data_IF_021745347795
#
_entry.id   IF_021745347795
#
_cell.length_a   1.000
_cell.length_b   1.000
_cell.length_c   1.000
_cell.angle_alpha   90.00
_cell.angle_beta   90.00
_cell.angle_gamma   90.00
#
_symmetry.space_group_name_H-M   'P 1'
#
loop_
_entity.id
_entity.type
_entity.pdbx_description
1 polymer ?
#
# COMPACT_ATOMS: atom_id res chain seq x y z
N UNK A 1 6.28 -3.56 26.57
CA UNK A 1 4.90 -4.11 26.23
C UNK A 1 5.03 -5.19 24.79
N UNK A 2 4.96 -6.20 24.90
CA UNK A 2 5.69 -7.44 24.16
C UNK A 2 6.50 -6.98 23.32
N UNK A 3 8.20 -6.50 23.78
CA UNK A 3 8.93 -6.54 22.64
C UNK A 3 10.09 -7.90 22.75
N UNK A 4 9.75 -8.72 21.22
CA UNK A 4 10.95 -9.34 20.81
C UNK A 4 11.85 -8.89 19.42
N UNK A 5 12.66 -9.07 19.92
CA UNK A 5 13.65 -7.82 19.02
C UNK A 5 14.62 -9.65 18.50
N UNK A 6 14.47 -9.61 17.26
CA UNK A 6 15.64 -10.11 16.59
C UNK A 6 16.38 -9.33 15.92
N UNK A 7 17.31 -8.91 15.87
CA UNK A 7 18.39 -8.77 14.67
C UNK A 7 18.57 -9.40 13.38
N UNK A 8 17.91 -9.15 12.38
CA UNK A 8 18.09 -9.68 11.15
C UNK A 8 18.97 -8.64 10.19
N UNK A 9 20.25 -9.36 9.39
CA UNK A 9 21.05 -8.48 8.96
C UNK A 9 20.75 -8.27 7.84
N UNK A 10 20.12 -6.85 7.29
CA UNK A 10 20.00 -6.76 6.11
C UNK A 10 21.07 -7.00 5.06
N UNK A 11 20.84 -8.14 4.51
CA UNK A 11 21.55 -8.74 3.48
C UNK A 11 21.16 -7.98 2.00
N UNK A 12 21.89 -7.07 1.67
CA UNK A 12 22.05 -6.32 0.91
C UNK A 12 21.71 -7.04 -0.96
N UNK A 13 21.17 -7.51 -0.98
CA UNK A 13 21.00 -7.39 -2.39
C UNK A 13 20.22 -6.87 -3.92
N UNK A 14 21.04 -6.24 -4.75
CA UNK A 14 20.27 -5.57 -5.31
C UNK A 14 19.30 -4.38 -5.50
N UNK A 15 19.50 -3.32 -4.70
CA UNK A 15 18.54 -2.13 -4.66
C UNK A 15 18.37 -1.83 -6.36
N UNK A 16 17.37 -1.59 -6.61
CA UNK A 16 16.74 -1.02 -8.18
C UNK A 16 16.69 0.07 -7.40
N UNK A 17 17.63 1.71 -7.48
CA UNK A 17 17.60 2.93 -6.94
C UNK A 17 16.88 3.59 -8.31
N UNK A 18 15.78 3.93 -8.12
CA UNK A 18 15.19 4.68 -8.66
C UNK A 18 16.18 6.67 -8.54
N UNK A 19 16.90 6.31 -9.30
CA UNK A 19 17.32 7.64 -9.27
C UNK A 19 17.34 8.03 -10.69
N UNK A 20 15.37 9.45 -11.16
CA UNK A 20 15.80 10.07 -11.99
C UNK A 20 14.73 10.70 -11.74
N UNK A 21 14.87 12.35 -12.01
CA UNK A 21 13.60 13.41 -11.94
C UNK A 21 12.55 12.58 -13.16
N UNK A 22 11.57 12.25 -12.86
CA UNK A 22 10.50 11.94 -14.03
C UNK A 22 9.39 11.64 -13.32
N UNK A 23 7.74 12.26 -13.46
CA UNK A 23 7.06 12.23 -13.33
C UNK A 23 6.17 11.16 -13.25
N UNK A 24 6.41 10.18 -13.04
CA UNK A 24 6.11 8.54 -13.23
C UNK A 24 6.34 7.60 -12.03
N UNK A 25 5.02 7.30 -11.34
CA UNK A 25 4.73 6.17 -10.62
C UNK A 25 5.32 4.95 -11.37
N UNK A 26 6.51 4.37 -11.09
CA UNK A 26 6.58 3.00 -11.77
C UNK A 26 5.76 1.69 -11.49
N UNK A 27 4.71 1.67 -12.43
CA UNK A 27 4.53 -0.18 -12.41
C UNK A 27 5.28 -0.79 -12.67
N UNK A 28 5.58 -1.79 -11.10
CA UNK A 28 6.35 -3.18 -11.10
C UNK A 28 5.63 -4.47 -11.42
N UNK A 29 5.96 -5.25 -12.08
CA UNK A 29 5.13 -6.32 -11.95
C UNK A 29 6.24 -7.09 -10.87
N UNK A 30 5.20 -8.07 -10.11
CA UNK A 30 5.60 -8.80 -9.08
C UNK A 30 5.98 -10.42 -9.62
N UNK A 31 7.10 -10.78 -8.72
CA UNK A 31 7.48 -12.00 -8.59
C UNK A 31 6.71 -13.21 -8.38
N UNK A 32 5.41 -12.74 -7.86
CA UNK A 32 4.26 -13.88 -7.01
C UNK A 32 3.14 -12.99 -7.20
N UNK A 33 1.84 -13.98 -7.22
CA UNK A 33 0.54 -13.55 -6.91
C UNK A 33 0.26 -12.97 -5.33
N UNK A 34 0.27 -11.92 -5.23
CA UNK A 34 -0.39 -11.06 -3.95
C UNK A 34 -1.59 -10.87 -3.50
N UNK A 35 -2.23 -11.79 -3.08
CA UNK A 35 -3.56 -11.90 -2.40
C UNK A 35 -4.08 -10.50 -1.92
N UNK A 36 -4.66 -9.76 -2.20
CA UNK A 36 -5.21 -8.72 -1.92
C UNK A 36 -6.95 -8.61 -1.67
N UNK A 37 -7.82 -8.65 -0.92
CA UNK A 37 -9.17 -8.22 -0.66
C UNK A 37 -9.95 -9.83 -1.41
N UNK A 38 -9.29 -10.78 -1.54
CA UNK A 38 -9.92 -11.55 -2.59
C UNK A 38 -9.87 -11.73 -4.00
N UNK A 39 -8.41 -11.04 -4.38
CA UNK A 39 -8.47 -10.95 -5.60
C UNK A 39 -6.31 -11.41 -5.80
N UNK A 40 -6.05 -11.50 -6.74
CA UNK A 40 -4.53 -11.90 -6.84
C UNK A 40 -4.41 -10.69 -7.58
N UNK A 41 -3.23 -9.85 -7.28
CA UNK A 41 -2.51 -8.59 -7.55
C UNK A 41 -1.08 -8.89 -8.10
N UNK A 42 -0.85 -8.43 -9.34
CA UNK A 42 0.56 -8.76 -10.08
C UNK A 42 1.13 -7.20 -10.20
N UNK A 43 0.82 -6.55 -10.86
CA UNK A 43 1.33 -5.13 -11.66
C UNK A 43 0.51 -4.32 -10.17
N UNK A 44 1.99 -3.42 -9.52
CA UNK A 44 1.69 -2.52 -8.43
C UNK A 44 2.49 -1.42 -8.64
N UNK A 45 1.72 -0.22 -8.86
CA UNK A 45 2.55 0.98 -9.21
C UNK A 45 2.63 1.67 -7.49
N UNK A 46 4.56 2.37 -7.88
CA UNK A 46 4.82 2.94 -6.85
C UNK A 46 4.56 4.47 -6.59
N UNK A 47 4.01 4.99 -5.73
CA UNK A 47 3.64 6.56 -5.70
C UNK A 47 4.40 7.10 -4.97
N UNK A 48 5.05 8.16 -5.54
CA UNK A 48 5.97 9.29 -4.68
C UNK A 48 5.18 10.15 -3.52
N UNK A 49 3.78 9.63 -3.57
CA UNK A 49 3.06 10.28 -2.20
C UNK A 49 3.17 9.23 -1.31
N UNK A 50 3.97 8.08 -0.81
CA UNK A 50 4.32 7.29 0.35
C UNK A 50 2.85 5.62 0.08
N UNK A 51 2.65 5.66 -0.97
CA UNK A 51 1.94 4.53 -1.34
C UNK A 51 1.92 3.69 -2.16
N UNK A 52 1.24 2.35 -2.13
CA UNK A 52 1.19 1.72 -3.30
C UNK A 52 -0.16 1.81 -3.98
N UNK A 53 -0.41 1.73 -5.36
CA UNK A 53 -1.63 1.60 -6.18
C UNK A 53 -1.99 0.24 -6.67
N UNK A 54 -3.18 -0.25 -6.36
CA UNK A 54 -3.07 -2.29 -6.49
C UNK A 54 -4.31 -2.18 -8.06
N UNK A 55 -4.57 -0.59 -8.36
CA UNK A 55 -5.80 -0.92 -9.43
C UNK A 55 -4.91 -0.78 -10.15
N UNK A 56 -6.09 -1.87 -11.63
CA UNK A 56 -5.78 -1.88 -13.16
C UNK A 56 -5.56 -0.66 -13.50
N UNK A 57 -6.55 -0.21 -13.92
CA UNK A 57 -6.56 1.60 -14.10
C UNK A 57 -5.87 2.46 -13.71
N UNK A 58 -5.10 3.33 -14.51
CA UNK A 58 -3.88 4.15 -13.86
C UNK A 58 -4.88 5.53 -14.53
N UNK A 59 -6.13 5.87 -13.65
CA UNK A 59 -6.40 7.37 -13.80
C UNK A 59 -6.08 8.40 -12.04
N UNK A 60 -6.06 9.57 -11.87
CA UNK A 60 -5.30 10.37 -11.23
C UNK A 60 -6.45 10.45 -10.02
N UNK A 61 -8.00 9.99 -10.10
CA UNK A 61 -9.17 10.32 -8.94
C UNK A 61 -9.05 8.49 -8.86
N UNK A 62 -8.56 7.54 -9.49
CA UNK A 62 -8.21 6.22 -9.23
C UNK A 62 -7.78 5.63 -7.81
N UNK A 63 -6.21 6.67 -8.07
CA UNK A 63 -5.36 6.62 -6.55
C UNK A 63 -5.85 6.32 -5.56
N UNK A 64 -6.68 7.29 -5.39
CA UNK A 64 -7.16 7.79 -4.19
C UNK A 64 -8.40 6.59 -3.15
N UNK A 65 -8.55 5.23 -3.89
CA UNK A 65 -9.27 4.46 -3.62
C UNK A 65 -9.12 2.97 -3.67
N UNK A 66 -7.96 2.76 -4.08
CA UNK A 66 -7.30 1.44 -4.26
C UNK A 66 -5.93 1.78 -3.75
N UNK A 67 -5.56 1.17 -2.46
CA UNK A 67 -4.24 1.43 -2.33
C UNK A 67 -3.73 0.47 -0.87
N UNK A 68 -2.21 0.92 -1.01
CA UNK A 68 -1.64 0.00 0.21
C UNK A 68 -0.47 1.59 0.50
N UNK A 69 -1.18 1.96 2.18
CA UNK A 69 -0.59 3.39 2.59
C UNK A 69 0.38 3.04 3.54
N UNK A 70 0.98 2.54 3.56
CA UNK A 70 2.20 3.33 4.88
C UNK A 70 2.00 4.39 5.29
N UNK A 71 2.15 5.57 4.33
CA UNK A 71 2.46 6.82 4.81
C UNK A 71 1.95 7.70 3.59
N UNK A 72 0.61 7.69 2.96
CA UNK A 72 0.30 8.72 1.79
C UNK A 72 -0.05 10.20 2.55
N UNK A 73 0.77 10.66 1.64
CA UNK A 73 0.74 12.44 1.88
C UNK A 73 1.81 13.17 1.09
N UNK A 74 1.39 14.74 0.68
CA UNK A 74 1.86 15.67 0.21
C UNK A 74 3.67 15.21 0.04
N UNK A 75 3.84 14.20 -0.17
CA UNK A 75 5.84 13.83 -0.66
C UNK A 75 6.24 14.34 -1.84
N UNK A 76 7.73 14.98 -1.84
CA UNK A 76 7.74 15.45 -3.07
C UNK A 76 9.26 14.86 -2.88
N UNK A 77 9.64 14.29 -3.66
CA UNK A 77 11.09 13.83 -3.75
C UNK A 77 12.27 14.44 -4.17
N UNK A 78 11.49 15.46 -5.33
CA UNK A 78 12.31 16.38 -5.80
C UNK A 78 12.91 17.57 -5.01
N UNK A 79 12.66 18.23 -3.82
CA UNK A 79 12.98 18.79 -2.97
C UNK A 79 14.31 18.60 -2.90
N UNK A 80 14.88 17.88 -2.12
CA UNK A 80 16.10 17.22 -1.97
C UNK A 80 16.74 16.21 -2.63
N UNK A 81 17.98 16.40 -2.99
CA UNK A 81 18.79 15.49 -4.10
C UNK A 81 19.17 14.38 -3.09
N UNK A 82 18.84 14.13 -1.93
CA UNK A 82 18.72 12.67 -0.99
C UNK A 82 17.38 11.97 -0.69
N UNK A 83 16.56 12.63 -1.57
CA UNK A 83 15.59 11.57 -1.06
C UNK A 83 15.01 10.54 -2.02
N UNK A 84 15.07 9.02 -1.67
CA UNK A 84 15.08 7.87 -2.79
C UNK A 84 14.15 7.26 -2.84
N UNK A 85 13.20 6.79 -3.62
CA UNK A 85 12.67 5.72 -3.47
C UNK A 85 13.41 4.25 -3.78
N UNK A 86 13.10 3.39 -3.20
CA UNK A 86 14.09 1.79 -3.45
C UNK A 86 12.84 0.84 -3.39
N UNK A 87 13.34 0.06 -4.31
CA UNK A 87 12.37 -1.42 -3.83
C UNK A 87 13.07 -2.18 -4.22
N UNK A 88 12.54 -3.19 -3.74
CA UNK A 88 13.36 -4.96 -4.06
C UNK A 88 12.34 -5.73 -4.07
N UNK A 89 12.24 -7.23 -5.05
CA UNK A 89 11.56 -8.36 -5.21
C UNK A 89 12.89 -9.19 -4.83
N UNK A 90 12.22 -9.59 -4.07
CA UNK A 90 13.20 -11.52 -3.47
C UNK A 90 12.00 -13.06 -3.95
N UNK A 91 11.09 -12.71 -4.79
CA UNK A 91 10.16 -13.78 -4.92
C UNK A 91 9.24 -14.32 -3.97
N UNK A 92 9.75 -13.96 -3.10
CA UNK A 92 8.65 -14.36 -1.71
C UNK A 92 8.35 -12.99 -0.76
N UNK A 93 8.88 -11.88 -1.30
CA UNK A 93 8.20 -10.28 -0.51
C UNK A 93 9.03 -9.58 -1.18
N UNK A 94 7.74 -8.63 -1.20
CA UNK A 94 8.42 -6.88 -2.39
C UNK A 94 8.25 -6.07 -1.40
N UNK A 95 9.80 -5.36 -1.35
CA UNK A 95 9.35 -4.26 0.05
C UNK A 95 9.96 -2.69 -1.16
N UNK A 96 8.97 -1.54 -0.39
CA UNK A 96 9.18 -0.58 -0.83
C UNK A 96 9.45 0.32 0.17
N UNK A 97 10.55 1.55 -0.13
CA UNK A 97 11.12 2.58 0.78
C UNK A 97 11.38 3.54 0.40
N UNK A 98 10.77 4.68 0.92
CA UNK A 98 10.71 5.94 0.92
C UNK A 98 11.59 6.95 1.55
N UNK A 99 12.86 6.98 1.33
CA UNK A 99 13.86 7.46 2.29
C UNK A 99 14.12 9.17 2.34
N UNK A 100 13.88 9.63 3.44
CA UNK A 100 14.36 10.58 3.61
C UNK A 100 13.38 11.61 2.45
N UNK A 101 12.22 11.16 2.49
CA UNK A 101 11.36 12.44 1.73
C UNK A 101 10.54 12.89 2.53
N UNK A 102 10.51 14.84 1.53
CA UNK A 102 10.05 15.48 2.43
C UNK A 102 8.91 16.26 1.80
N UNK A 103 7.83 16.64 2.99
CA UNK A 103 6.19 17.23 2.66
C UNK A 103 6.68 18.56 1.97
N UNK A 104 5.78 18.58 0.74
CA UNK A 104 6.12 19.74 -0.37
C UNK A 104 5.19 21.01 0.80
N UNK A 105 4.20 21.07 1.91
CA UNK A 105 3.29 21.76 2.87
C UNK A 105 4.51 22.30 3.88
N UNK A 106 5.36 21.31 4.05
CA UNK A 106 6.20 21.92 5.07
C UNK A 106 7.36 20.73 5.09
N UNK A 107 8.78 22.22 4.55
CA UNK A 107 9.89 21.38 3.83
C UNK A 107 10.84 21.58 5.18
N UNK A 108 10.30 22.05 6.51
CA UNK A 108 11.15 22.27 7.82
C UNK A 108 10.91 21.22 8.71
N UNK A 109 10.18 20.37 8.51
CA UNK A 109 9.08 19.43 9.48
C UNK A 109 10.63 18.30 9.41
N UNK A 110 11.30 18.19 8.48
CA UNK A 110 11.97 16.95 8.80
C UNK A 110 11.77 16.01 7.66
N UNK A 111 12.80 14.78 7.71
CA UNK A 111 12.91 14.01 6.68
C UNK A 111 12.27 12.91 7.36
N UNK A 112 11.34 12.08 6.42
CA UNK A 112 10.54 10.64 6.80
C UNK A 112 11.38 9.85 6.12
N UNK A 113 11.33 8.60 6.67
CA UNK A 113 11.79 7.55 6.27
C UNK A 113 10.89 6.15 6.83
N UNK A 114 10.03 5.78 5.35
CA UNK A 114 9.15 4.34 6.04
C UNK A 114 9.10 3.64 4.83
N UNK A 115 8.68 2.43 4.95
CA UNK A 115 8.91 1.25 3.96
C UNK A 115 7.57 0.09 4.28
N UNK A 116 6.93 -0.04 3.61
CA UNK A 116 6.02 -1.22 3.25
C UNK A 116 6.78 -2.68 2.52
N UNK A 117 6.33 -3.64 3.19
CA UNK A 117 6.78 -5.22 2.54
C UNK A 117 5.40 -5.68 2.14
N UNK A 118 5.29 -6.28 1.36
CA UNK A 118 4.17 -7.23 0.94
C UNK A 118 4.64 -8.61 1.10
N UNK A 119 4.43 -9.43 1.37
CA UNK A 119 4.60 -11.09 1.56
C UNK A 119 3.66 -11.77 0.95
N UNK A 120 4.42 -12.96 -0.06
CA UNK A 120 3.58 -13.91 -1.16
C UNK A 120 2.15 -14.49 -0.23
N UNK A 121 2.20 -14.95 1.06
CA UNK A 121 1.04 -15.04 2.16
C UNK A 121 0.31 -13.82 2.19
N UNK A 122 0.12 -12.98 1.80
CA UNK A 122 -0.63 -11.80 1.62
C UNK A 122 -0.71 -10.94 3.20
N UNK A 123 0.24 -11.26 3.98
CA UNK A 123 0.44 -10.16 4.60
C UNK A 123 1.70 -8.89 4.18
N UNK A 124 0.95 -7.95 5.02
CA UNK A 124 1.09 -6.44 4.68
C UNK A 124 2.53 -6.14 6.05
N UNK A 125 3.57 -5.33 6.22
CA UNK A 125 4.25 -5.11 6.99
C UNK A 125 4.51 -3.46 6.44
N UNK A 126 4.08 -2.20 7.69
CA UNK A 126 4.79 -1.70 7.64
C UNK A 126 5.69 -0.82 9.05
N UNK A 127 6.96 -0.18 8.02
CA UNK A 127 7.92 0.49 9.65
C UNK A 127 8.12 1.16 8.99
N UNK A 128 8.32 2.18 9.81
CA UNK A 128 8.75 3.82 10.08
C UNK A 128 9.76 3.43 10.93
N UNK A 129 10.84 4.45 10.49
CA UNK A 129 12.19 4.61 10.79
C UNK A 129 12.25 5.83 10.97
N UNK A 130 11.99 6.83 10.54
CA UNK A 130 12.08 8.39 11.09
C UNK A 130 10.65 9.04 10.34
N UNK A 131 9.68 9.49 11.43
CA UNK A 131 8.56 10.18 11.28
C UNK A 131 8.76 11.51 12.30
N UNK A 132 9.22 12.25 11.83
CA UNK A 132 9.36 14.09 12.83
C UNK A 132 8.38 14.48 12.89
N UNK A 133 7.09 14.05 12.53
CA UNK A 133 6.16 15.12 12.98
C UNK A 133 5.05 13.97 13.03
N UNK A 134 3.59 14.30 14.22
CA UNK A 134 2.31 13.07 14.30
C UNK A 134 1.98 13.41 13.30
N UNK A 135 1.45 11.86 12.65
CA UNK A 135 0.61 11.79 11.59
C UNK A 135 -0.52 12.88 11.39
N UNK A 136 -1.44 12.90 12.59
CA UNK A 136 -2.29 13.79 12.25
C UNK A 136 -2.35 15.09 12.39
N UNK A 137 -1.24 15.96 12.30
CA UNK A 137 -0.45 17.27 12.27
C UNK A 137 -0.01 17.58 10.74
N UNK A 138 -0.23 16.54 10.16
CA UNK A 138 0.39 16.82 9.06
C UNK A 138 -0.85 17.31 7.81
N UNK A 139 -0.75 18.08 7.33
CA UNK A 139 -1.19 18.86 6.79
C UNK A 139 -1.86 18.36 5.21
N UNK A 140 -3.37 18.09 5.22
CA UNK A 140 -4.02 17.44 3.96
C UNK A 140 -4.87 18.43 2.66
N UNK A 141 -4.34 19.77 2.72
CA UNK A 141 -5.18 20.73 2.10
C UNK A 141 -5.13 20.21 0.60
N UNK A 142 -3.94 20.11 0.36
CA UNK A 142 -3.78 19.68 -1.40
C UNK A 142 -3.42 18.01 -1.59
N UNK A 143 -3.36 17.10 -0.40
CA UNK A 143 -3.28 15.84 -0.75
C UNK A 143 -3.37 15.19 0.47
N UNK A 144 -4.54 14.33 0.30
CA UNK A 144 -4.96 13.77 1.37
C UNK A 144 -3.85 12.74 2.27
N UNK A 145 -3.75 12.71 3.81
CA UNK A 145 -2.80 11.85 4.32
C UNK A 145 -3.70 10.90 4.89
N UNK A 146 -3.07 9.64 4.24
CA UNK A 146 -3.88 8.48 5.02
C UNK A 146 -2.93 7.20 5.62
N UNK A 147 -3.42 6.31 5.93
CA UNK A 147 -2.30 4.92 6.75
C UNK A 147 -3.27 4.18 6.78
N UNK A 148 -3.10 3.39 5.86
CA UNK A 148 -3.65 1.43 5.99
C UNK A 148 -3.90 1.33 4.65
N UNK A 149 -4.92 0.55 4.30
CA UNK A 149 -5.20 0.06 3.08
C UNK A 149 -6.90 0.34 2.70
N UNK A 150 -7.09 -0.10 1.76
CA UNK A 150 -8.49 0.28 0.64
C UNK A 150 -8.61 -0.50 -0.50
N UNK A 151 -9.20 -0.58 -1.03
CA UNK A 151 -10.21 -1.47 -1.90
C UNK A 151 -11.33 -1.11 -2.96
N UNK A 152 -11.76 -0.74 -4.33
CA UNK A 152 -12.32 -0.63 -4.34
C UNK A 152 -13.15 -1.41 -6.14
N UNK A 153 -14.08 -1.24 -6.39
CA UNK A 153 -14.21 -1.93 -7.64
C UNK A 153 -15.31 -0.78 -8.28
N UNK A 154 -14.94 -0.75 -9.81
CA UNK A 154 -15.45 0.24 -10.41
C UNK A 154 -16.85 -0.71 -11.25
N UNK A 155 -17.85 0.03 -11.78
CA UNK A 155 -18.84 -0.35 -12.64
C UNK A 155 -18.65 1.24 -13.58
N UNK A 156 -18.27 0.50 -15.30
CA UNK A 156 -18.66 1.17 -16.06
C UNK A 156 -20.08 1.19 -16.73
N UNK A 157 -20.54 2.20 -17.00
CA UNK A 157 -22.26 2.17 -17.53
C UNK A 157 -22.06 3.29 -18.74
N UNK A 158 -22.36 3.14 -20.07
CA UNK A 158 -22.77 3.97 -21.54
C UNK A 158 -24.37 3.87 -21.19
N UNK A 159 -24.02 5.54 -20.66
CA UNK A 159 -25.26 6.45 -20.64
C UNK A 159 -25.50 7.32 -21.62
N UNK A 160 -26.17 7.46 -22.70
CA UNK A 160 -26.26 8.35 -24.26
C UNK A 160 -25.24 8.51 -24.65
N UNK A 161 -24.27 7.50 -25.14
CA UNK A 161 -22.81 7.54 -25.37
C UNK A 161 -21.63 8.66 -24.89
N UNK A 162 -22.11 8.55 -23.73
CA UNK A 162 -20.96 9.04 -22.58
C UNK A 162 -20.81 7.58 -21.45
N UNK A 163 -19.25 7.38 -21.60
CA UNK A 163 -19.42 5.89 -20.30
C UNK A 163 -18.71 7.15 -19.12
N UNK A 164 -19.63 6.64 -18.42
CA UNK A 164 -19.77 6.88 -16.69
C UNK A 164 -18.76 5.59 -16.01
N UNK A 165 -17.79 5.85 -15.49
CA UNK A 165 -17.13 4.94 -14.56
C UNK A 165 -17.63 5.71 -12.93
N UNK A 166 -18.34 4.78 -12.52
CA UNK A 166 -18.48 4.93 -10.52
C UNK A 166 -17.71 3.77 -10.07
N UNK A 167 -16.93 4.54 -8.87
CA UNK A 167 -16.12 3.57 -8.33
C UNK A 167 -16.55 3.26 -7.34
N UNK A 168 -16.92 2.27 -6.47
CA UNK A 168 -17.06 2.07 -5.03
C UNK A 168 -16.21 1.26 -4.09
N UNK A 169 -15.88 2.01 -3.04
CA UNK A 169 -15.49 1.95 -2.18
C UNK A 169 -15.52 0.80 -1.04
N UNK A 170 -15.34 -0.24 -0.69
CA UNK A 170 -16.39 -1.44 -0.38
C UNK A 170 -15.34 -1.65 1.23
N UNK A 171 -14.14 -1.97 1.17
CA UNK A 171 -13.30 -1.62 2.85
C UNK A 171 -12.47 -1.11 2.67
N UNK A 172 -12.40 0.00 3.95
CA UNK A 172 -10.88 0.93 4.15
C UNK A 172 -10.34 0.70 5.20
N UNK A 173 -9.05 0.04 5.60
CA UNK A 173 -8.51 0.11 6.97
C UNK A 173 -7.50 1.32 7.66
N UNK A 174 -7.80 2.27 8.71
CA UNK A 174 -7.25 3.02 8.77
C UNK A 174 -6.03 3.28 10.01
N UNK A 175 -5.24 3.85 9.91
CA UNK A 175 -4.47 3.21 11.21
C UNK A 175 -3.87 4.85 11.54
N UNK A 176 -4.14 6.04 10.97
CA UNK A 176 -3.71 7.35 10.79
C UNK A 176 -3.71 8.27 12.47
N UNK A 177 -5.37 7.17 13.08
CA UNK A 177 -5.23 7.47 14.89
C UNK A 177 -4.07 6.97 15.44
N UNK A 178 -3.36 6.00 15.17
CA UNK A 178 -2.36 5.36 15.88
C UNK A 178 -1.19 6.42 16.42
N UNK A 179 -0.85 5.85 17.58
CA UNK A 179 0.51 6.51 17.91
C UNK A 179 1.93 6.14 16.92
N UNK A 180 2.16 6.35 15.95
CA UNK A 180 2.69 6.32 14.68
C UNK A 180 3.78 7.09 15.21
N UNK A 181 5.25 6.32 15.71
CA UNK A 181 6.04 7.40 15.85
C UNK A 181 7.83 6.35 15.35
N UNK A 182 8.62 7.09 15.59
CA UNK A 182 9.78 6.72 14.94
C UNK A 182 10.10 5.37 15.75
N UNK A 183 10.75 4.46 14.79
CA UNK A 183 10.94 2.88 15.00
C UNK A 183 9.73 2.22 15.56
N UNK A 184 8.46 2.69 14.96
CA UNK A 184 7.14 1.73 15.27
C UNK A 184 6.82 0.90 14.00
N UNK A 185 6.74 0.09 14.30
CA UNK A 185 5.88 -1.42 13.27
C UNK A 185 4.49 -1.54 13.12
N UNK A 186 4.05 -1.72 12.04
CA UNK A 186 2.25 -2.50 12.05
C UNK A 186 2.29 -3.72 11.33
N UNK A 187 2.06 -4.76 11.64
CA UNK A 187 1.62 -6.01 11.36
C UNK A 187 0.31 -6.21 10.63
N UNK A 188 0.13 -6.45 9.95
CA UNK A 188 -1.39 -6.95 9.09
C UNK A 188 -1.35 -8.06 8.59
N UNK A 189 -2.12 -8.80 9.52
CA UNK A 189 -2.09 -10.74 8.68
C UNK A 189 -2.70 -10.89 8.20
N UNK A 190 -2.75 -11.31 6.89
CA UNK A 190 -3.77 -11.81 5.90
C UNK A 190 -4.83 -12.67 6.51
N UNK A 191 -6.23 -12.29 6.44
CA UNK A 191 -7.18 -13.49 6.43
C UNK A 191 -6.91 -14.38 5.77
N UNK A 192 -7.32 -15.47 5.98
CA UNK A 192 -7.47 -16.73 4.52
C UNK A 192 -9.17 -16.66 3.93
N UNK A 193 -8.94 -16.51 2.61
CA UNK A 193 -9.93 -16.55 2.15
C UNK A 193 -10.64 -17.76 1.06
N UNK A 194 -11.98 -17.77 0.57
CA UNK A 194 -12.22 -18.31 -0.44
C UNK A 194 -11.22 -19.04 -1.34
N UNK A 195 -10.84 -18.21 -1.81
CA UNK A 195 -9.70 -18.27 -3.02
C UNK A 195 -8.66 -19.47 -2.57
N UNK A 196 -8.35 -19.09 -1.24
CA UNK A 196 -6.97 -19.74 -0.75
C UNK A 196 -7.14 -21.41 -0.75
N UNK A 197 -8.61 -21.35 -1.31
CA UNK A 197 -9.09 -23.17 -0.83
C UNK A 197 -9.26 -23.70 -2.81
N UNK A 198 -9.16 -24.84 -2.94
CA UNK A 198 -8.86 -25.41 -3.99
C UNK A 198 -10.53 -26.45 -4.60
N UNK A 199 -11.10 -26.28 -3.46
CA UNK A 199 -12.80 -26.73 -3.76
C UNK A 199 -13.66 -26.01 -2.85
N UNK A 200 -15.00 -25.76 -3.20
CA UNK A 200 -15.87 -25.10 -2.59
C UNK A 200 -16.29 -25.66 -1.26
N UNK A 201 -16.60 -26.99 -1.18
CA UNK A 201 -16.71 -27.29 -0.30
C UNK A 201 -15.60 -27.41 1.35
N UNK A 202 -14.34 -27.39 0.88
CA UNK A 202 -13.69 -26.86 1.41
C UNK A 202 -13.54 -25.28 2.80
N UNK A 203 -14.05 -24.42 1.38
CA UNK A 203 -14.29 -23.08 1.59
C UNK A 203 -15.05 -23.00 2.69
N UNK A 204 -16.49 -23.50 1.93
CA UNK A 204 -17.68 -23.36 2.87
C UNK A 204 -17.89 -24.24 4.45
N UNK A 205 -16.86 -25.31 4.62
CA UNK A 205 -16.86 -25.84 5.70
C UNK A 205 -15.49 -24.93 6.71
N UNK A 206 -14.84 -24.27 6.29
CA UNK A 206 -13.47 -23.50 7.29
C UNK A 206 -14.33 -22.14 7.27
N UNK A 207 -15.07 -21.39 6.54
CA UNK A 207 -16.02 -19.87 6.77
C UNK A 207 -17.40 -20.40 7.04
N UNK A 208 -18.00 -21.66 7.77
CA UNK A 208 -19.42 -21.28 7.99
C UNK A 208 -20.31 -20.67 9.13
N UNK A 209 -19.36 -19.91 9.83
CA UNK A 209 -19.80 -18.88 10.45
C UNK A 209 -20.40 -17.12 9.55
N UNK A 210 -19.96 -17.27 8.52
CA UNK A 210 -20.08 -16.06 8.14
C UNK A 210 -21.45 -16.42 7.21
N UNK A 211 -22.91 -15.46 7.42
CA UNK A 211 -24.08 -15.44 6.29
C UNK A 211 -23.82 -14.77 5.29
N UNK A 212 -22.83 -15.59 4.21
CA UNK A 212 -22.51 -14.98 2.68
C UNK A 212 -24.24 -15.65 2.20
N UNK A 213 -24.79 -14.90 1.29
CA UNK A 213 -25.51 -15.24 -0.13
C UNK A 213 -24.33 -15.74 -1.18
N UNK A 214 -23.49 -16.19 -1.09
CA UNK A 214 -23.28 -16.70 -2.25
C UNK A 214 -23.55 -17.15 -3.37
N UNK A 215 -24.43 -16.57 -4.52
CA UNK A 215 -24.87 -16.72 -6.27
C UNK A 215 -23.49 -17.24 -6.76
N UNK A 216 -23.38 -18.91 -6.85
CA UNK A 216 -22.47 -19.03 -7.74
C UNK A 216 -23.45 -19.31 -9.01
N UNK A 217 -22.64 -18.29 -10.06
CA UNK A 217 -23.46 -18.91 -11.21
C UNK A 217 -22.45 -19.95 -12.10
#
# INVERSE_FOLDING_TARGET
MVLHGNSYGINLFKIICITSQAAHSPTVKLSFDFPFYGHLVRNITVATGGFLYTGEYVHSWLAATQYIAPLMANFDTSISNHSFIKYVDNGTSFTVEWEKVKLQDDTTSGDFTFQVTLHNNGDIVFVYQSVPVIIENILDRHHPVKVGLSDAYIIDRTIFFVRHKTIYEYHRVNFEKQDIKNWTVIYISALRTCLDEKNCSDCLTQFSSFKVEISCD
#
